data_IF_645660023010
#
_entry.id   IF_645660023010
#
_cell.length_a   1.000
_cell.length_b   1.000
_cell.length_c   1.000
_cell.angle_alpha   90.00
_cell.angle_beta   90.00
_cell.angle_gamma   90.00
#
_symmetry.space_group_name_H-M   'P 1'
#
loop_
_entity.id
_entity.type
_entity.pdbx_description
1 polymer ?
#
# COMPACT_ATOMS: atom_id res chain seq x y z
N UNK A 1 -45.35 -29.68 -27.06
CA UNK A 1 -45.08 -28.34 -27.47
C UNK A 1 -43.83 -27.75 -27.15
N UNK A 2 -42.66 -27.61 -27.80
CA UNK A 2 -41.32 -27.16 -27.71
C UNK A 2 -41.07 -25.96 -27.45
N UNK A 3 -40.13 -25.94 -26.95
CA UNK A 3 -39.76 -24.15 -26.67
C UNK A 3 -39.85 -23.30 -28.01
N UNK A 4 -40.13 -23.62 -28.86
CA UNK A 4 -39.42 -22.76 -30.38
C UNK A 4 -41.07 -22.45 -30.51
N UNK A 5 -41.91 -23.65 -30.26
CA UNK A 5 -43.21 -23.54 -30.92
C UNK A 5 -44.17 -22.11 -29.45
N UNK A 6 -43.75 -22.59 -28.47
CA UNK A 6 -44.71 -21.85 -27.01
C UNK A 6 -43.76 -20.35 -27.23
N UNK A 7 -42.36 -20.28 -28.06
CA UNK A 7 -41.86 -18.51 -28.13
C UNK A 7 -42.89 -17.94 -28.72
N UNK A 8 -43.38 -18.85 -30.42
CA UNK A 8 -44.23 -18.23 -31.54
C UNK A 8 -45.30 -18.25 -31.13
N UNK A 9 -46.00 -19.08 -30.33
CA UNK A 9 -47.39 -18.66 -29.20
C UNK A 9 -47.49 -17.17 -28.99
N UNK A 10 -46.42 -17.28 -27.53
CA UNK A 10 -46.71 -16.09 -26.64
C UNK A 10 -45.82 -15.12 -27.23
N UNK A 11 -45.31 -14.89 -28.64
CA UNK A 11 -45.04 -13.70 -29.20
C UNK A 11 -46.28 -13.34 -29.88
N UNK A 12 -47.12 -14.01 -30.72
CA UNK A 12 -48.19 -13.81 -31.29
C UNK A 12 -49.27 -13.26 -30.46
N UNK A 13 -49.52 -13.90 -29.25
CA UNK A 13 -50.10 -13.43 -28.36
C UNK A 13 -49.38 -12.32 -27.44
N UNK A 14 -48.63 -11.51 -27.88
CA UNK A 14 -48.02 -10.23 -27.42
C UNK A 14 -47.43 -9.78 -26.05
N UNK A 15 -47.32 -11.40 -25.78
CA UNK A 15 -46.14 -11.46 -24.39
C UNK A 15 -44.57 -10.67 -24.55
N UNK A 16 -44.05 -10.40 -23.78
CA UNK A 16 -42.74 -10.07 -23.55
C UNK A 16 -42.16 -10.70 -22.54
N UNK A 17 -40.62 -11.70 -23.81
CA UNK A 17 -40.15 -12.56 -23.27
C UNK A 17 -38.57 -12.07 -22.82
N UNK A 18 -38.41 -12.17 -21.52
CA UNK A 18 -36.47 -12.39 -21.17
C UNK A 18 -36.54 -13.44 -20.26
N UNK A 19 -35.11 -13.47 -21.08
CA UNK A 19 -34.01 -14.67 -20.31
C UNK A 19 -34.17 -13.99 -18.83
N UNK A 20 -34.00 -15.35 -17.87
CA UNK A 20 -33.92 -14.87 -16.49
C UNK A 20 -32.62 -16.03 -15.93
N UNK A 21 -32.16 -15.73 -15.30
CA UNK A 21 -30.92 -16.38 -14.43
C UNK A 21 -31.32 -17.35 -13.65
N UNK A 22 -32.82 -17.82 -13.25
CA UNK A 22 -33.25 -18.72 -12.35
C UNK A 22 -34.54 -18.99 -12.76
N UNK A 23 -35.27 -19.93 -12.60
CA UNK A 23 -36.33 -20.34 -13.05
C UNK A 23 -37.71 -19.81 -12.38
N UNK A 24 -38.08 -19.04 -12.81
CA UNK A 24 -39.54 -18.25 -11.82
C UNK A 24 -40.62 -19.06 -12.69
N UNK A 25 -41.30 -19.32 -11.69
CA UNK A 25 -42.57 -19.81 -11.45
C UNK A 25 -43.70 -19.12 -10.82
N UNK A 26 -44.43 -18.58 -12.31
CA UNK A 26 -45.52 -17.28 -12.40
C UNK A 26 -46.82 -18.40 -12.28
N UNK A 27 -46.88 -18.42 -10.88
CA UNK A 27 -48.59 -19.47 -10.42
C UNK A 27 -49.03 -18.66 -10.32
N UNK A 28 -49.64 -17.09 -10.48
CA UNK A 28 -50.20 -15.88 -10.21
C UNK A 28 -51.34 -15.34 -11.07
N UNK A 29 -52.56 -15.46 -11.09
CA UNK A 29 -53.37 -14.11 -12.05
C UNK A 29 -53.64 -14.93 -13.42
N UNK A 30 -52.35 -15.55 -13.70
CA UNK A 30 -52.61 -16.15 -15.27
C UNK A 30 -53.88 -17.04 -16.25
N UNK A 31 -54.18 -17.91 -15.21
CA UNK A 31 -54.42 -18.67 -15.59
C UNK A 31 -56.44 -18.93 -15.56
N UNK A 32 -57.25 -17.91 -15.18
CA UNK A 32 -58.40 -18.22 -15.02
C UNK A 32 -59.32 -17.48 -16.94
N UNK A 33 -58.47 -16.71 -17.24
CA UNK A 33 -59.30 -16.22 -18.57
C UNK A 33 -58.27 -16.42 -19.96
N UNK A 34 -57.29 -17.29 -20.32
CA UNK A 34 -56.51 -17.55 -21.04
C UNK A 34 -56.72 -18.45 -21.75
N UNK A 35 -56.22 -18.83 -22.73
CA UNK A 35 -56.66 -20.23 -23.45
C UNK A 35 -55.72 -20.77 -23.14
N UNK A 36 -56.39 -22.23 -23.33
CA UNK A 36 -55.57 -23.65 -22.55
C UNK A 36 -53.93 -23.83 -23.43
N UNK A 37 -53.90 -23.00 -24.34
CA UNK A 37 -52.66 -22.96 -25.24
C UNK A 37 -51.93 -22.48 -25.16
N UNK A 38 -51.94 -20.96 -24.68
CA UNK A 38 -51.13 -20.19 -23.97
C UNK A 38 -50.82 -20.19 -22.68
N UNK A 39 -51.60 -20.86 -21.80
CA UNK A 39 -51.53 -21.70 -20.63
C UNK A 39 -50.20 -22.85 -20.77
N UNK A 40 -50.59 -23.59 -21.15
CA UNK A 40 -48.92 -24.69 -21.68
C UNK A 40 -47.78 -23.77 -22.11
N UNK A 41 -48.14 -22.77 -23.78
CA UNK A 41 -46.74 -22.26 -23.50
C UNK A 41 -46.29 -20.84 -22.93
N UNK A 42 -46.66 -20.41 -21.70
CA UNK A 42 -46.07 -19.99 -20.31
C UNK A 42 -45.28 -21.25 -19.57
N UNK A 43 -45.98 -22.28 -19.74
CA UNK A 43 -45.49 -23.40 -18.71
C UNK A 43 -44.09 -23.94 -19.14
N UNK A 44 -44.13 -23.89 -20.54
CA UNK A 44 -42.93 -24.54 -21.21
C UNK A 44 -41.84 -22.99 -21.04
N UNK A 45 -42.27 -21.81 -21.36
CA UNK A 45 -41.58 -20.73 -21.19
C UNK A 45 -40.60 -20.83 -19.89
N UNK A 46 -41.55 -20.97 -18.85
CA UNK A 46 -40.69 -20.53 -17.43
C UNK A 46 -40.00 -21.63 -17.26
N UNK A 47 -40.28 -23.11 -17.85
CA UNK A 47 -39.47 -24.21 -17.41
C UNK A 47 -38.09 -24.34 -17.80
N UNK A 48 -37.88 -23.26 -18.98
CA UNK A 48 -36.72 -22.99 -19.88
C UNK A 48 -35.96 -21.67 -19.41
N UNK A 49 -36.62 -21.08 -18.39
CA UNK A 49 -36.00 -19.77 -17.67
C UNK A 49 -36.15 -18.66 -18.10
N UNK A 50 -37.56 -18.75 -19.34
CA UNK A 50 -37.92 -17.70 -20.14
C UNK A 50 -39.11 -16.60 -19.05
N UNK A 51 -39.49 -15.63 -18.66
CA UNK A 51 -39.73 -14.85 -18.11
C UNK A 51 -41.04 -14.25 -18.57
N UNK A 52 -42.05 -14.81 -18.52
CA UNK A 52 -43.46 -14.03 -19.36
C UNK A 52 -44.12 -12.95 -18.82
N UNK A 53 -44.28 -11.92 -19.56
CA UNK A 53 -45.03 -10.89 -19.08
C UNK A 53 -45.59 -9.63 -20.15
N UNK A 54 -46.61 -8.71 -19.64
CA UNK A 54 -47.34 -8.11 -20.08
C UNK A 54 -46.73 -6.75 -18.80
N UNK A 55 -47.12 -5.21 -19.34
CA UNK A 55 -47.58 -4.59 -18.69
C UNK A 55 -48.66 -4.44 -18.16
N UNK A 56 -48.70 -3.71 -17.01
CA UNK A 56 -50.07 -3.31 -16.09
C UNK A 56 -51.39 -3.28 -17.31
N UNK A 57 -51.36 -2.38 -18.07
CA UNK A 57 -52.18 -1.80 -18.79
C UNK A 57 -52.26 -2.97 -19.59
N UNK A 58 -51.18 -3.23 -20.36
CA UNK A 58 -51.56 -4.59 -21.20
C UNK A 58 -52.37 -5.45 -21.02
N UNK A 59 -52.01 -5.86 -19.37
CA UNK A 59 -53.14 -7.01 -18.83
C UNK A 59 -54.54 -6.72 -18.99
N UNK A 60 -54.97 -5.24 -18.27
CA UNK A 60 -56.62 -5.04 -18.33
C UNK A 60 -56.76 -4.91 -19.56
N UNK A 61 -56.18 -4.45 -20.72
CA UNK A 61 -56.69 -4.05 -21.70
C UNK A 61 -56.97 -5.85 -22.66
N UNK A 62 -55.70 -6.86 -21.92
CA UNK A 62 -56.35 -8.07 -22.77
C UNK A 62 -57.25 -9.02 -21.59
N UNK A 63 -57.44 -8.75 -20.69
CA UNK A 63 -58.57 -8.96 -19.65
C UNK A 63 -60.07 -8.88 -19.99
N UNK A 64 -59.95 -7.47 -20.38
CA UNK A 64 -61.41 -6.67 -21.11
C UNK A 64 -61.92 -7.45 -22.32
N UNK A 65 -60.77 -7.61 -23.32
CA UNK A 65 -60.94 -7.97 -24.53
C UNK A 65 -61.79 -9.67 -24.12
N UNK A 66 -60.52 -10.40 -23.62
CA UNK A 66 -61.25 -11.88 -23.55
C UNK A 66 -62.91 -12.16 -22.49
N UNK A 67 -62.39 -11.43 -21.60
CA UNK A 67 -64.22 -10.98 -21.09
C UNK A 67 -65.23 -10.58 -21.95
N UNK A 68 -64.86 -10.10 -23.10
CA UNK A 68 -65.62 -9.60 -23.89
C UNK A 68 -66.12 -10.59 -24.91
N UNK A 69 -65.23 -11.69 -25.62
CA UNK A 69 -65.25 -12.78 -26.42
C UNK A 69 -65.68 -14.00 -25.67
N UNK A 70 -65.37 -14.29 -24.44
CA UNK A 70 -65.96 -15.36 -23.57
C UNK A 70 -67.93 -14.76 -23.56
N UNK A 71 -68.06 -13.66 -22.97
CA UNK A 71 -69.22 -12.88 -22.82
C UNK A 71 -70.48 -12.91 -23.90
N UNK A 72 -69.64 -13.03 -25.02
CA UNK A 72 -70.52 -13.67 -26.40
C UNK A 72 -70.93 -14.66 -26.88
N UNK A 73 -70.09 -15.68 -25.75
CA UNK A 73 -70.72 -16.98 -26.10
C UNK A 73 -71.23 -17.90 -25.19
N UNK A 74 -71.93 -17.01 -24.40
CA UNK A 74 -73.00 -17.47 -23.29
C UNK A 74 -74.78 -17.13 -23.93
N UNK A 75 -74.80 -17.16 -25.32
CA UNK A 75 -76.56 -17.12 -25.15
C UNK A 75 -77.12 -18.27 -25.41
N UNK A 76 -77.68 -18.36 -23.93
CA UNK A 76 -78.74 -20.14 -24.01
C UNK A 76 -80.05 -19.57 -25.04
N UNK A 77 -80.45 -20.58 -25.91
CA UNK A 77 -81.44 -20.99 -26.60
C UNK A 77 -82.63 -21.21 -25.33
N UNK A 78 -83.56 -20.02 -25.18
CA UNK A 78 -84.80 -20.53 -25.00
C UNK A 78 -85.20 -19.35 -23.95
N UNK A 79 -85.87 -17.76 -24.16
CA UNK A 79 -87.04 -17.99 -23.51
C UNK A 79 -87.93 -17.07 -24.65
N UNK A 80 -88.78 -17.90 -24.43
CA UNK A 80 -90.31 -17.82 -25.30
C UNK A 80 -91.38 -18.65 -24.60
N UNK A 81 -92.24 -18.62 -23.94
CA UNK A 81 -93.05 -19.42 -23.53
C UNK A 81 -94.02 -18.17 -23.57
N UNK A 82 -95.00 -18.21 -24.25
CA UNK A 82 -96.02 -17.48 -24.44
C UNK A 82 -97.05 -18.12 -23.96
N UNK A 83 -98.38 -17.46 -22.82
CA UNK A 83 -99.52 -18.43 -22.46
C UNK A 83 -100.62 -18.95 -23.22
N UNK A 84 -100.26 -19.77 -23.14
CA UNK A 84 -101.32 -21.19 -24.50
C UNK A 84 -102.71 -21.59 -23.41
N UNK A 85 -103.68 -20.17 -23.57
CA UNK A 85 -105.18 -20.17 -23.13
C UNK A 85 -105.54 -21.23 -23.20
N UNK A 86 -105.80 -22.49 -22.90
CA UNK A 86 -107.16 -23.28 -23.08
C UNK A 86 -108.41 -22.69 -22.78
N UNK A 87 -109.19 -22.61 -23.71
CA UNK A 87 -110.29 -22.43 -23.51
C UNK A 87 -111.38 -23.86 -23.23
N UNK A 88 -111.76 -24.08 -22.07
CA UNK A 88 -112.85 -24.94 -22.10
C UNK A 88 -113.91 -24.46 -22.60
N UNK A 89 -113.93 -25.06 -23.83
CA UNK A 89 -115.83 -24.79 -24.61
C UNK A 89 -116.90 -25.80 -23.72
N UNK A 90 -117.71 -25.30 -23.06
CA UNK A 90 -118.82 -26.00 -22.77
C UNK A 90 -120.05 -26.24 -23.91
N UNK A 91 -120.55 -26.70 -24.90
CA UNK A 91 -121.50 -26.92 -25.42
C UNK A 91 -122.99 -26.68 -24.72
N UNK A 92 -123.07 -25.25 -25.45
CA UNK A 92 -124.19 -24.72 -25.32
C UNK A 92 -125.40 -24.94 -26.10
N UNK A 93 -126.65 -25.74 -26.02
CA UNK A 93 -127.42 -26.99 -26.70
C UNK A 93 -128.17 -25.64 -27.73
N UNK A 94 -128.94 -26.62 -28.44
CA UNK A 94 -130.45 -25.95 -29.62
C UNK A 94 -130.91 -25.42 -28.68
N UNK A 95 -132.30 -24.52 -29.04
CA UNK A 95 -133.30 -23.40 -28.82
C UNK A 95 -134.58 -24.12 -28.21
N UNK A 96 -134.52 -25.43 -27.20
CA UNK A 96 -136.04 -25.77 -27.28
C UNK A 96 -136.32 -25.78 -25.37
N UNK A 97 -135.46 -25.55 -24.79
CA UNK A 97 -135.69 -25.52 -23.45
C UNK A 97 -135.90 -24.22 -22.39
N UNK A 98 -135.64 -23.07 -22.90
CA UNK A 98 -136.16 -21.64 -22.38
C UNK A 98 -137.52 -21.68 -21.64
N UNK A 99 -138.62 -22.46 -22.17
CA UNK A 99 -140.34 -22.04 -21.43
C UNK A 99 -140.21 -22.89 -19.97
N UNK A 100 -139.56 -24.28 -19.59
CA UNK A 100 -139.32 -24.59 -18.41
C UNK A 100 -138.54 -23.62 -17.22
N UNK A 101 -137.27 -23.45 -18.15
CA UNK A 101 -136.35 -22.76 -16.95
C UNK A 101 -136.43 -21.52 -16.11
N UNK A 102 -137.68 -20.88 -16.49
CA UNK A 102 -138.03 -19.80 -16.17
C UNK A 102 -139.12 -19.79 -15.01
N UNK A 103 -139.90 -21.19 -14.99
CA UNK A 103 -140.57 -20.88 -14.16
C UNK A 103 -140.88 -21.77 -12.55
N UNK A 104 -139.44 -22.93 -12.90
CA UNK A 104 -139.12 -23.98 -11.59
C UNK A 104 -138.18 -23.61 -11.09
N UNK A 105 -136.96 -22.30 -11.76
CA UNK A 105 -135.79 -22.14 -10.84
C UNK A 105 -136.21 -20.88 -10.15
N UNK A 106 -136.94 -19.85 -10.03
CA UNK A 106 -137.34 -18.78 -9.49
C UNK A 106 -138.21 -19.04 -8.46
N UNK A 107 -138.69 -19.80 -8.13
CA UNK A 107 -139.61 -20.72 -7.08
C UNK A 107 -138.58 -21.61 -6.58
N UNK A 108 -137.24 -21.34 -6.28
CA UNK A 108 -136.33 -22.12 -5.49
C UNK A 108 -136.82 -22.87 -4.44
N UNK A 109 -137.18 -23.76 -4.09
CA UNK A 109 -137.72 -24.72 -2.76
C UNK A 109 -137.02 -24.08 -1.54
N UNK A 110 -137.45 -23.25 -0.57
CA UNK A 110 -136.88 -22.39 0.40
C UNK A 110 -135.90 -22.95 1.44
N UNK A 111 -136.11 -24.49 1.27
CA UNK A 111 -135.36 -25.29 2.12
C UNK A 111 -133.96 -25.80 1.73
N UNK A 112 -133.98 -25.94 0.36
CA UNK A 112 -132.58 -26.13 -0.34
C UNK A 112 -131.92 -25.26 -0.73
N UNK A 113 -132.51 -23.42 -0.58
CA UNK A 113 -131.81 -22.37 -0.71
C UNK A 113 -131.59 -22.59 0.79
N UNK A 114 -131.57 -22.76 1.76
CA UNK A 114 -131.17 -22.59 3.56
C UNK A 114 -129.92 -23.53 3.65
N UNK A 115 -130.13 -24.87 3.04
CA UNK A 115 -129.38 -25.59 2.88
C UNK A 115 -127.94 -25.34 2.39
N UNK A 116 -128.00 -24.87 1.26
CA UNK A 116 -126.94 -24.37 0.82
C UNK A 116 -126.42 -23.29 1.33
N UNK A 117 -127.34 -22.49 1.87
CA UNK A 117 -126.22 -21.67 2.97
C UNK A 117 -125.86 -22.04 3.51
N UNK A 118 -126.33 -22.78 4.84
CA UNK A 118 -125.53 -23.42 5.64
C UNK A 118 -124.72 -24.33 5.61
N UNK A 119 -124.69 -25.04 4.36
CA UNK A 119 -123.39 -25.57 3.81
C UNK A 119 -122.22 -24.80 3.38
N UNK A 120 -122.69 -23.83 2.60
CA UNK A 120 -121.50 -22.47 2.11
C UNK A 120 -121.00 -22.30 3.75
N UNK A 121 -121.31 -21.44 4.69
CA UNK A 121 -121.50 -21.02 5.72
C UNK A 121 -120.25 -21.91 6.43
N UNK A 122 -121.20 -22.74 6.85
CA UNK A 122 -119.74 -24.11 6.93
C UNK A 122 -118.65 -24.37 6.45
N UNK A 123 -118.93 -24.17 5.24
CA UNK A 123 -117.27 -24.34 4.20
C UNK A 123 -116.51 -23.23 4.41
N UNK A 124 -117.63 -22.04 4.37
CA UNK A 124 -116.28 -20.99 4.75
C UNK A 124 -115.96 -20.50 6.39
N UNK A 125 -116.57 -21.35 7.35
CA UNK A 125 -115.89 -21.46 8.60
C UNK A 125 -114.88 -22.38 9.04
N UNK A 126 -115.06 -23.38 8.16
CA UNK A 126 -113.89 -24.39 8.22
C UNK A 126 -112.52 -23.81 7.41
N UNK A 127 -112.85 -23.36 6.15
CA UNK A 127 -111.87 -22.65 5.58
C UNK A 127 -111.21 -21.08 6.63
N UNK A 128 -111.68 -20.57 7.24
CA UNK A 128 -111.20 -19.44 8.49
C UNK A 128 -110.70 -20.01 9.36
N UNK A 129 -111.12 -21.07 9.57
CA UNK A 129 -110.16 -21.65 10.55
C UNK A 129 -109.05 -22.55 10.19
N UNK A 130 -108.75 -22.76 8.67
CA UNK A 130 -107.51 -23.19 8.34
C UNK A 130 -106.83 -21.90 8.11
N UNK A 131 -107.15 -21.20 7.76
CA UNK A 131 -106.56 -19.70 7.28
C UNK A 131 -106.02 -19.28 8.81
N UNK A 132 -106.33 -19.55 9.74
CA UNK A 132 -106.47 -18.77 11.16
C UNK A 132 -105.26 -19.33 11.84
N UNK A 133 -105.07 -20.71 11.18
CA UNK A 133 -104.25 -22.21 11.44
C UNK A 133 -102.89 -21.58 11.00
N UNK A 134 -103.00 -21.06 9.68
CA UNK A 134 -101.68 -21.32 8.83
C UNK A 134 -100.73 -20.00 9.49
N UNK A 135 -101.80 -18.51 9.38
CA UNK A 135 -101.47 -17.54 9.62
C UNK A 135 -100.82 -17.63 10.68
N UNK A 136 -101.69 -18.39 12.16
CA UNK A 136 -100.60 -18.50 13.17
C UNK A 136 -99.29 -19.14 13.13
N UNK A 137 -98.52 -19.85 12.13
CA UNK A 137 -97.49 -20.72 11.78
C UNK A 137 -96.76 -19.63 10.78
N UNK A 138 -97.00 -18.72 10.11
CA UNK A 138 -96.26 -17.96 8.99
C UNK A 138 -95.84 -16.87 10.22
N UNK A 139 -96.69 -16.91 11.14
CA UNK A 139 -95.84 -15.80 12.19
C UNK A 139 -95.15 -16.44 13.13
N UNK A 140 -95.33 -17.45 13.63
CA UNK A 140 -94.02 -18.04 14.22
C UNK A 140 -92.88 -18.81 13.15
N UNK A 141 -92.89 -18.86 11.80
CA UNK A 141 -91.57 -19.09 11.20
C UNK A 141 -91.17 -17.79 10.99
N UNK A 142 -91.83 -16.45 10.94
CA UNK A 142 -91.10 -15.38 10.42
C UNK A 142 -90.25 -15.04 12.14
N UNK A 143 -90.88 -15.10 12.76
CA UNK A 143 -89.83 -14.64 14.09
C UNK A 143 -88.96 -15.70 14.47
N UNK A 144 -88.70 -17.69 14.03
CA UNK A 144 -87.59 -18.33 13.92
C UNK A 144 -86.70 -17.53 12.46
N UNK A 145 -87.07 -16.97 11.07
CA UNK A 145 -86.29 -16.03 10.37
C UNK A 145 -85.55 -15.35 10.86
N UNK A 146 -86.00 -14.40 11.49
CA UNK A 146 -85.73 -12.80 12.13
C UNK A 146 -84.52 -13.50 12.95
N UNK A 147 -84.73 -14.50 13.96
CA UNK A 147 -83.51 -14.77 14.82
C UNK A 147 -82.75 -15.44 14.29
N UNK A 148 -82.47 -16.18 13.63
CA UNK A 148 -81.68 -16.96 12.40
C UNK A 148 -80.62 -15.79 12.05
N UNK A 149 -81.25 -15.16 10.79
CA UNK A 149 -80.82 -14.20 10.20
C UNK A 149 -80.06 -12.84 11.06
N UNK A 150 -80.41 -12.52 12.48
CA UNK A 150 -79.37 -11.74 13.42
C UNK A 150 -78.28 -12.55 13.78
N UNK A 151 -78.64 -14.32 13.86
CA UNK A 151 -77.01 -14.91 13.82
C UNK A 151 -76.18 -15.12 12.62
N UNK A 152 -76.89 -15.21 12.17
CA UNK A 152 -76.19 -14.92 10.45
C UNK A 152 -75.11 -13.75 10.47
N UNK A 153 -76.05 -12.70 10.91
CA UNK A 153 -75.13 -11.60 10.85
C UNK A 153 -73.95 -10.99 12.00
N UNK A 154 -74.34 -11.81 12.89
CA UNK A 154 -73.60 -11.66 14.23
C UNK A 154 -72.23 -12.75 13.67
N UNK A 155 -72.50 -13.79 13.06
CA UNK A 155 -70.96 -14.69 12.73
C UNK A 155 -70.10 -14.00 11.21
N UNK A 156 -70.89 -12.96 10.35
CA UNK A 156 -70.66 -12.58 9.30
C UNK A 156 -69.43 -11.13 9.60
N UNK A 157 -70.18 -10.42 11.20
CA UNK A 157 -68.83 -9.16 11.30
C UNK A 157 -68.21 -10.26 12.18
N UNK A 158 -67.89 -11.24 12.63
CA UNK A 158 -67.03 -11.85 13.37
C UNK A 158 -65.72 -12.10 12.77
N UNK A 159 -66.62 -12.93 11.67
CA UNK A 159 -65.74 -13.63 10.37
C UNK A 159 -64.33 -12.12 9.64
N UNK A 160 -65.55 -11.28 9.92
CA UNK A 160 -64.78 -9.81 9.11
C UNK A 160 -63.75 -9.84 10.01
N UNK A 161 -63.69 -9.19 11.24
CA UNK A 161 -63.03 -9.15 12.47
C UNK A 161 -61.85 -10.10 12.14
N UNK A 162 -62.17 -11.07 12.56
CA UNK A 162 -61.03 -12.03 12.15
C UNK A 162 -60.05 -11.82 11.22
N UNK A 163 -60.76 -11.64 9.86
CA UNK A 163 -59.93 -11.79 8.60
C UNK A 163 -59.37 -10.48 8.66
N UNK A 164 -60.01 -9.27 9.20
CA UNK A 164 -58.82 -8.06 9.25
C UNK A 164 -57.88 -8.44 10.41
N UNK A 165 -57.90 -8.53 11.88
CA UNK A 165 -56.84 -8.56 12.29
C UNK A 165 -55.81 -9.72 11.46
N UNK A 166 -55.88 -10.56 10.35
CA UNK A 166 -55.19 -11.68 10.25
C UNK A 166 -54.29 -10.51 8.86
N UNK A 167 -54.81 -10.01 8.05
CA UNK A 167 -54.84 -8.91 6.99
C UNK A 167 -53.67 -8.08 7.84
N UNK A 168 -54.02 -7.04 9.11
CA UNK A 168 -52.74 -6.76 9.39
C UNK A 168 -51.79 -7.50 9.80
N UNK A 169 -51.72 -8.50 10.44
CA UNK A 169 -50.70 -9.42 11.33
C UNK A 169 -49.80 -9.49 9.68
N UNK A 170 -50.56 -9.96 8.61
CA UNK A 170 -49.72 -10.19 7.15
C UNK A 170 -48.86 -8.90 7.10
N UNK A 171 -49.83 -7.73 7.05
CA UNK A 171 -48.99 -6.49 6.42
C UNK A 171 -47.63 -6.06 7.59
N UNK A 172 -48.09 -6.04 8.82
CA UNK A 172 -46.87 -5.97 9.74
C UNK A 172 -45.92 -6.99 9.43
N UNK A 173 -45.69 -8.34 9.39
CA UNK A 173 -44.83 -9.39 9.09
C UNK A 173 -44.30 -8.79 7.32
N UNK A 174 -44.83 -8.46 6.35
CA UNK A 174 -44.60 -8.04 4.99
C UNK A 174 -42.79 -6.97 5.72
N UNK A 175 -43.63 -6.10 6.37
CA UNK A 175 -42.68 -4.36 6.52
C UNK A 175 -41.77 -5.01 7.29
N UNK A 176 -41.75 -6.00 8.75
CA UNK A 176 -40.66 -6.54 8.88
C UNK A 176 -39.52 -7.49 8.54
N UNK A 177 -40.13 -7.98 7.69
CA UNK A 177 -39.00 -8.81 6.73
C UNK A 177 -38.14 -7.83 5.35
N UNK A 178 -39.05 -6.69 5.17
CA UNK A 178 -38.68 -5.85 4.11
C UNK A 178 -37.53 -5.19 5.26
N UNK A 179 -37.33 -4.65 6.34
CA UNK A 179 -36.38 -3.79 6.82
C UNK A 179 -35.49 -4.81 7.59
N UNK A 180 -35.44 -6.02 7.69
CA UNK A 180 -34.34 -7.31 8.14
C UNK A 180 -33.83 -7.10 6.88
N UNK A 181 -34.23 -7.18 5.34
CA UNK A 181 -33.72 -7.19 4.09
C UNK A 181 -32.70 -5.85 4.35
N UNK A 182 -33.09 -5.04 4.20
CA UNK A 182 -32.63 -3.67 4.31
C UNK A 182 -31.01 -3.69 5.34
N UNK A 183 -31.35 -3.90 6.56
CA UNK A 183 -30.42 -3.92 7.80
C UNK A 183 -29.00 -5.32 7.31
N UNK A 184 -29.51 -6.00 6.90
CA UNK A 184 -29.02 -7.42 6.49
C UNK A 184 -27.86 -6.22 5.36
N UNK A 185 -28.62 -5.74 4.12
CA UNK A 185 -27.42 -5.18 3.00
C UNK A 185 -26.84 -3.76 3.51
N UNK A 186 -27.55 -2.96 4.29
CA UNK A 186 -26.86 -2.16 5.15
C UNK A 186 -25.70 -2.77 5.88
N UNK A 187 -25.54 -3.84 6.62
CA UNK A 187 -24.51 -4.63 7.26
C UNK A 187 -23.24 -5.24 6.57
N UNK A 188 -24.00 -5.56 5.26
CA UNK A 188 -22.78 -6.08 4.44
C UNK A 188 -22.35 -4.96 3.72
N UNK A 189 -22.66 -3.70 3.48
CA UNK A 189 -21.81 -2.64 2.83
C UNK A 189 -21.06 -2.35 4.12
N UNK A 190 -21.42 -2.49 5.16
CA UNK A 190 -20.16 -1.79 6.06
C UNK A 190 -19.13 -2.21 6.83
N UNK A 191 -19.42 -3.77 6.61
CA UNK A 191 -18.45 -4.89 6.57
C UNK A 191 -17.06 -4.45 5.24
N UNK A 192 -17.58 -4.60 4.00
CA UNK A 192 -16.76 -3.94 2.89
C UNK A 192 -16.17 -2.82 2.90
N UNK A 193 -16.97 -1.90 2.98
CA UNK A 193 -16.38 -0.29 3.54
C UNK A 193 -15.02 -0.76 4.79
N UNK A 194 -14.97 -1.41 6.00
CA UNK A 194 -14.27 -1.47 6.67
C UNK A 194 -12.78 -2.31 6.58
N UNK A 195 -13.54 -3.18 5.48
CA UNK A 195 -11.99 -4.02 4.90
C UNK A 195 -11.44 -2.57 4.00
N UNK A 196 -12.12 -2.25 2.96
CA UNK A 196 -11.27 -1.50 2.00
C UNK A 196 -10.64 -0.35 3.07
N UNK A 197 -11.25 0.23 4.33
CA UNK A 197 -10.53 1.31 4.82
C UNK A 197 -9.42 0.61 5.69
N UNK A 198 -9.45 -0.40 6.00
CA UNK A 198 -8.33 -1.15 6.65
C UNK A 198 -7.00 -1.40 5.70
N UNK A 199 -6.96 -2.41 4.02
CA UNK A 199 -6.38 -1.51 3.00
C UNK A 199 -5.92 -0.70 2.82
N UNK A 200 -6.63 0.36 2.59
CA UNK A 200 -6.36 1.70 2.53
C UNK A 200 -4.93 2.18 3.51
N UNK A 201 -5.25 1.83 5.09
CA UNK A 201 -4.60 2.06 6.29
C UNK A 201 -3.44 1.67 5.78
N UNK A 202 -3.16 0.02 5.74
CA UNK A 202 -2.11 -0.62 5.24
C UNK A 202 -1.48 -0.28 4.33
N UNK A 203 -1.77 0.04 3.14
CA UNK A 203 -0.79 0.23 1.92
C UNK A 203 -0.40 1.85 2.44
N UNK A 204 -1.65 3.00 3.31
CA UNK A 204 -0.46 4.00 3.58
C UNK A 204 0.72 3.76 4.19
N UNK A 205 0.60 3.17 5.14
CA UNK A 205 1.56 2.92 6.26
C UNK A 205 2.62 2.28 5.10
N UNK A 206 2.44 1.26 4.73
CA UNK A 206 3.87 0.84 3.57
C UNK A 206 4.60 1.95 2.85
N UNK A 207 3.50 2.57 2.19
CA UNK A 207 4.26 3.86 1.26
C UNK A 207 4.95 4.63 2.09
N UNK A 208 4.27 5.30 3.11
CA UNK A 208 5.02 5.69 4.16
C UNK A 208 6.49 5.61 4.69
N UNK A 209 6.46 4.18 5.04
CA UNK A 209 7.86 3.05 5.07
C UNK A 209 8.76 3.63 4.17
N UNK A 210 8.62 3.39 2.55
CA UNK A 210 9.20 3.31 1.57
C UNK A 210 9.72 4.73 1.13
N UNK A 211 8.99 5.76 1.69
CA UNK A 211 9.11 7.18 1.54
C UNK A 211 10.31 7.61 2.74
N UNK A 212 10.52 6.97 3.88
CA UNK A 212 11.18 7.36 4.85
C UNK A 212 12.51 6.59 4.65
N UNK A 213 12.44 5.65 4.46
CA UNK A 213 13.87 5.09 3.75
C UNK A 213 14.45 5.62 2.63
N UNK A 214 13.44 6.00 1.80
CA UNK A 214 13.90 6.82 0.24
C UNK A 214 14.60 8.06 0.81
N UNK A 215 13.80 8.80 1.43
CA UNK A 215 14.59 10.31 2.54
C UNK A 215 15.72 9.86 3.20
N UNK A 216 15.89 9.13 4.12
CA UNK A 216 17.28 8.93 4.94
C UNK A 216 18.91 8.29 4.09
N UNK A 217 18.45 7.79 2.92
CA UNK A 217 19.13 7.50 1.80
C UNK A 217 19.86 8.92 1.10
N UNK A 218 18.57 9.63 0.97
CA UNK A 218 19.37 10.86 0.32
C UNK A 218 19.54 11.73 1.45
N UNK A 219 19.70 11.84 2.53
CA UNK A 219 20.13 12.87 3.77
C UNK A 219 21.44 12.13 4.20
N UNK A 220 21.57 10.75 4.06
CA UNK A 220 23.18 10.57 3.89
C UNK A 220 24.28 10.71 2.86
N UNK A 221 23.73 10.62 1.71
CA UNK A 221 24.40 11.15 0.57
C UNK A 221 24.47 12.38 0.86
N UNK A 222 23.77 13.42 0.95
CA UNK A 222 23.54 14.73 0.95
C UNK A 222 25.02 15.20 2.19
N UNK A 223 24.78 14.23 3.20
CA UNK A 223 25.95 15.03 4.29
C UNK A 223 27.10 14.34 3.85
N UNK A 224 27.20 13.06 3.68
CA UNK A 224 28.35 12.39 3.04
C UNK A 224 28.70 13.92 1.41
N UNK A 225 28.22 14.51 0.45
CA UNK A 225 28.78 15.47 -0.27
C UNK A 225 28.91 16.56 0.35
N UNK A 226 28.45 16.93 1.09
CA UNK A 226 28.93 18.17 1.80
C UNK A 226 30.53 17.89 2.79
N UNK A 227 30.63 16.77 3.16
CA UNK A 227 31.67 16.43 3.80
C UNK A 227 33.04 16.58 3.29
N UNK A 228 32.65 15.79 2.17
CA UNK A 228 33.59 15.63 1.04
C UNK A 228 33.98 17.08 0.49
N UNK A 229 33.09 17.92 0.05
CA UNK A 229 33.46 19.28 -0.22
C UNK A 229 34.36 19.99 1.06
N UNK A 230 33.83 19.90 2.21
CA UNK A 230 34.37 20.73 3.39
C UNK A 230 36.03 20.03 3.14
N UNK A 231 35.98 18.77 2.95
CA UNK A 231 37.52 17.96 3.33
C UNK A 231 38.61 18.80 2.24
N UNK A 232 38.15 18.46 0.75
CA UNK A 232 38.57 19.77 -0.35
C UNK A 232 38.86 21.03 -0.06
N UNK A 233 38.27 21.39 0.50
CA UNK A 233 38.41 22.74 0.90
C UNK A 233 39.47 22.74 2.11
N UNK A 234 39.49 22.23 2.99
CA UNK A 234 40.30 22.18 4.41
C UNK A 234 41.83 21.52 3.79
N UNK A 235 41.95 20.91 2.27
CA UNK A 235 42.76 20.11 1.76
C UNK A 235 43.64 21.05 1.18
N UNK A 236 42.55 22.04 0.20
CA UNK A 236 43.18 23.18 -0.50
C UNK A 236 43.96 24.20 0.39
N UNK A 237 43.41 24.42 1.16
CA UNK A 237 43.79 24.88 2.49
C UNK A 237 45.25 24.90 2.89
N UNK A 238 45.56 23.76 3.19
CA UNK A 238 47.02 22.90 3.30
C UNK A 238 48.03 23.27 2.37
N UNK A 239 47.38 22.46 1.17
CA UNK A 239 48.70 23.07 0.07
C UNK A 239 48.92 23.90 -0.05
N UNK A 240 48.08 25.32 0.51
CA UNK A 240 48.78 26.41 0.10
C UNK A 240 49.95 26.86 1.05
N UNK A 241 49.50 26.34 1.89
CA UNK A 241 50.51 26.62 3.01
C UNK A 241 51.51 26.04 3.22
N UNK A 242 51.38 24.85 2.59
CA UNK A 242 52.72 24.36 2.05
C UNK A 242 53.42 24.68 0.75
N UNK A 243 52.63 25.09 -0.11
CA UNK A 243 53.37 26.15 -1.14
C UNK A 243 54.43 27.63 -0.18
N UNK A 244 53.68 27.94 0.76
CA UNK A 244 54.44 29.40 0.96
C UNK A 244 55.61 28.78 1.75
N UNK A 245 55.62 27.72 2.53
CA UNK A 245 56.41 27.15 3.49
C UNK A 245 57.57 26.15 2.35
N UNK A 246 57.32 26.37 1.04
CA UNK A 246 58.09 25.79 0.26
C UNK A 246 59.07 27.04 -0.39
N UNK A 247 58.26 28.13 -0.23
CA UNK A 247 59.04 29.63 -0.69
C UNK A 247 59.87 29.84 0.58
N UNK A 248 59.64 29.80 1.62
CA UNK A 248 60.51 30.18 2.60
C UNK A 248 61.66 29.60 2.81
N UNK A 249 61.65 28.03 2.81
CA UNK A 249 62.71 27.02 2.70
C UNK A 249 63.29 27.15 1.82
N UNK A 250 63.50 27.83 0.09
CA UNK A 250 63.90 27.99 -0.66
C UNK A 250 64.80 29.15 -0.52
N UNK A 251 64.14 30.20 0.08
CA UNK A 251 64.94 31.91 0.24
C UNK A 251 66.32 31.70 1.33
N UNK A 252 65.33 31.18 2.47
CA UNK A 252 66.85 30.43 3.26
C UNK A 252 67.73 29.71 2.76
N UNK A 253 67.62 29.06 1.68
CA UNK A 253 68.58 27.89 1.94
C UNK A 253 69.38 28.73 0.54
N UNK A 254 69.33 29.90 -0.14
CA UNK A 254 69.70 30.97 -1.03
C UNK A 254 70.84 31.65 0.26
N UNK A 255 70.25 32.13 1.33
CA UNK A 255 70.74 32.98 2.12
C UNK A 255 71.79 32.10 2.85
N UNK A 256 71.57 31.30 3.22
CA UNK A 256 72.47 30.08 4.04
C UNK A 256 73.85 29.84 2.81
N UNK A 257 73.37 30.01 1.63
CA UNK A 257 74.53 29.69 0.53
C UNK A 257 75.71 30.83 0.33
N UNK A 258 74.85 31.83 0.59
CA UNK A 258 75.51 33.67 0.50
C UNK A 258 76.29 33.54 1.90
N UNK A 259 76.01 33.44 2.79
CA UNK A 259 76.39 33.84 3.90
C UNK A 259 77.85 32.91 3.88
N UNK A 260 77.22 31.30 3.75
CA UNK A 260 78.76 30.66 3.72
C UNK A 260 79.33 30.76 2.67
N UNK A 261 79.32 31.43 1.26
CA UNK A 261 80.48 32.40 0.54
C UNK A 261 80.76 33.44 0.83
N UNK A 262 80.18 34.24 1.85
CA UNK A 262 80.62 35.15 2.37
C UNK A 262 81.61 34.86 3.18
N UNK A 263 81.60 34.24 4.75
CA UNK A 263 82.10 33.73 5.83
C UNK A 263 83.27 33.22 5.34
N UNK A 264 83.07 31.87 3.96
CA UNK A 264 84.21 31.65 3.59
C UNK A 264 85.56 32.53 3.01
N UNK A 265 85.30 33.51 2.07
CA UNK A 265 86.12 34.97 1.45
C UNK A 265 86.34 35.51 2.71
N UNK A 266 85.73 35.56 4.00
CA UNK A 266 86.01 36.49 5.33
C UNK A 266 87.74 35.59 5.64
N UNK A 267 87.36 34.67 5.48
CA UNK A 267 88.11 33.41 6.35
C UNK A 267 89.35 33.90 5.52
N UNK A 268 89.58 33.43 4.06
CA UNK A 268 90.38 33.65 3.16
C UNK A 268 91.61 35.22 3.02
N UNK A 269 90.62 35.73 3.27
CA UNK A 269 91.32 37.59 3.75
C UNK A 269 92.09 37.61 4.82
N UNK A 270 91.43 37.15 5.91
CA UNK A 270 92.45 36.97 7.20
C UNK A 270 93.66 36.06 7.31
N UNK A 271 93.35 34.71 6.53
CA UNK A 271 94.71 34.34 6.85
C UNK A 271 95.42 34.63 5.89
N UNK A 272 95.44 35.33 4.46
CA UNK A 272 96.28 35.95 3.59
C UNK A 272 96.90 36.98 4.04
N UNK A 273 96.15 37.97 4.99
CA UNK A 273 96.81 38.88 6.02
C UNK A 273 97.47 38.23 6.97
N UNK A 274 96.93 37.47 7.75
CA UNK A 274 97.99 36.90 8.60
C UNK A 274 99.44 36.49 8.78
N UNK A 275 99.14 35.45 6.85
CA UNK A 275 100.39 35.02 6.48
C UNK A 275 101.52 35.99 5.70
N UNK A 276 100.77 37.39 5.27
CA UNK A 276 101.76 38.61 4.74
C UNK A 276 102.52 39.03 6.27
N UNK A 277 101.73 39.68 7.30
CA UNK A 277 102.38 40.09 8.63
C UNK A 277 103.02 38.62 8.83
N UNK A 278 103.05 37.85 8.63
CA UNK A 278 104.10 36.43 8.99
C UNK A 278 105.49 36.33 8.57
N UNK A 279 105.31 37.18 7.25
CA UNK A 279 106.54 37.06 5.89
C UNK A 279 106.99 38.09 6.09
N UNK A 280 106.57 39.28 6.18
CA UNK A 280 106.98 40.31 6.92
C UNK A 280 108.09 40.68 8.29
N UNK A 281 107.61 39.83 9.24
CA UNK A 281 108.45 39.94 10.36
C UNK A 281 109.39 38.51 10.65
N UNK A 282 109.23 38.04 8.93
CA UNK A 282 110.66 37.22 9.26
C UNK A 282 111.67 37.85 8.55
N UNK A 283 110.74 38.73 7.53
CA UNK A 283 111.50 39.83 6.71
C UNK A 283 112.52 40.82 7.73
N UNK A 284 111.54 41.39 8.27
CA UNK A 284 112.26 42.47 9.47
C UNK A 284 113.39 41.73 10.59
N UNK A 285 113.28 40.65 10.83
CA UNK A 285 114.10 39.67 11.54
C UNK A 285 115.56 39.31 10.89
N UNK A 286 115.35 39.31 9.66
CA UNK A 286 116.38 38.79 8.60
C UNK A 286 117.27 40.24 8.15
N UNK A 287 116.78 41.37 7.96
CA UNK A 287 117.80 42.36 7.75
C UNK A 287 118.00 43.44 9.40
N UNK A 288 117.75 42.86 10.49
CA UNK A 288 118.44 43.14 11.55
C UNK A 288 119.71 42.59 11.47
N UNK A 289 119.40 41.23 11.00
CA UNK A 289 120.92 40.37 10.60
C UNK A 289 121.91 40.93 9.67
N UNK A 290 121.26 41.52 8.65
CA UNK A 290 121.96 42.23 7.33
C UNK A 290 123.57 42.75 7.90
N UNK A 291 123.58 43.48 8.81
CA UNK A 291 124.84 44.15 9.11
C UNK A 291 125.62 43.23 9.69
N UNK A 292 125.66 42.36 10.06
CA UNK A 292 126.55 40.78 10.71
C UNK A 292 127.15 39.73 9.90
N UNK A 293 126.67 39.81 8.99
CA UNK A 293 126.47 38.39 8.23
C UNK A 293 127.27 38.56 6.37
N UNK A 294 127.73 38.18 5.91
CA UNK A 294 127.61 38.23 4.70
C UNK A 294 126.27 37.58 3.80
N UNK A 295 126.21 38.43 2.96
CA UNK A 295 124.92 38.36 1.76
C UNK A 295 124.60 37.43 1.78
N UNK A 296 125.29 36.43 1.09
CA UNK A 296 125.15 35.31 0.30
C UNK A 296 124.84 34.33 1.45
N UNK A 297 125.58 34.54 2.31
CA UNK A 297 124.74 33.49 3.99
C UNK A 297 123.59 33.47 4.24
N UNK A 298 123.73 34.71 4.40
CA UNK A 298 121.86 35.44 4.87
C UNK A 298 120.89 35.12 4.17
N UNK A 299 121.04 35.32 2.14
CA UNK A 299 120.33 34.76 1.52
C UNK A 299 119.64 33.55 1.32
N UNK A 300 120.62 32.54 1.85
CA UNK A 300 120.59 31.06 1.88
C UNK A 300 119.45 30.77 3.30
N UNK A 301 120.14 31.32 3.84
CA UNK A 301 119.20 31.54 5.43
C UNK A 301 117.89 31.60 5.31
N UNK A 302 117.38 32.46 4.32
CA UNK A 302 116.40 33.18 3.98
C UNK A 302 115.26 32.29 3.16
N UNK A 303 116.01 31.73 2.35
CA UNK A 303 115.34 30.80 1.79
C UNK A 303 114.73 29.85 2.10
N UNK A 304 115.82 28.88 3.02
CA UNK A 304 115.45 28.02 3.71
C UNK A 304 114.34 28.08 4.97
N UNK A 305 114.34 29.24 5.56
CA UNK A 305 113.09 29.57 6.14
C UNK A 305 112.09 29.76 5.66
N UNK A 306 111.83 30.47 3.85
CA UNK A 306 110.62 30.10 3.80
C UNK A 306 110.10 29.04 2.80
N UNK A 307 111.15 28.22 2.63
CA UNK A 307 110.88 26.90 2.20
C UNK A 307 110.22 26.18 3.80
N UNK A 308 110.82 26.34 4.83
CA UNK A 308 110.28 25.32 6.29
C UNK A 308 108.83 26.12 6.30
N UNK A 309 108.86 27.72 6.47
CA UNK A 309 108.07 28.21 6.40
C UNK A 309 106.10 27.53 5.33
N UNK A 310 106.29 27.68 4.05
CA UNK A 310 105.69 27.46 3.13
C UNK A 310 105.30 26.03 3.81
N UNK A 311 106.39 24.81 3.48
CA UNK A 311 106.27 23.72 3.85
C UNK A 311 105.01 23.39 5.13
N UNK A 312 105.42 24.44 5.83
CA UNK A 312 104.10 24.18 7.21
C UNK A 312 103.14 24.61 6.99
N UNK A 313 103.01 25.75 6.04
CA UNK A 313 101.94 25.82 5.66
C UNK A 313 100.91 25.31 4.92
N UNK A 314 101.61 24.72 4.26
CA UNK A 314 100.52 23.52 3.51
C UNK A 314 100.59 22.64 4.42
N UNK A 315 101.10 21.44 5.17
CA UNK A 315 100.69 20.88 6.04
C UNK A 315 99.64 21.42 7.16
N UNK A 316 99.70 22.64 7.09
CA UNK A 316 98.27 23.01 8.07
C UNK A 316 97.30 23.57 6.84
N UNK A 317 97.34 23.39 5.67
CA UNK A 317 96.63 23.62 4.96
C UNK A 317 96.40 24.92 4.04
N UNK A 318 96.87 25.92 4.84
CA UNK A 318 97.09 27.38 4.59
C UNK A 318 97.68 28.27 3.81
N UNK A 319 98.24 27.21 2.38
CA UNK A 319 98.65 27.61 1.57
C UNK A 319 97.96 27.07 0.16
N UNK A 320 97.43 27.26 -0.87
CA UNK A 320 95.96 26.97 -2.02
C UNK A 320 97.39 26.63 -3.07
N UNK A 321 96.89 25.15 -3.49
CA UNK A 321 97.74 24.79 -4.56
C UNK A 321 97.72 25.64 -5.83
N UNK A 322 98.96 25.64 -6.90
CA UNK A 322 99.63 26.40 -7.64
C UNK A 322 98.51 25.92 -8.92
N UNK A 323 97.34 25.49 -8.86
CA UNK A 323 96.26 25.77 -10.20
C UNK A 323 94.66 26.18 -9.19
N UNK A 324 95.33 26.46 -8.18
CA UNK A 324 94.10 27.79 -7.62
C UNK A 324 92.78 26.71 -6.67
N UNK A 325 93.24 25.40 -6.43
CA UNK A 325 92.65 24.48 -5.19
C UNK A 325 93.15 24.47 -4.01
N UNK A 326 92.85 25.62 -2.99
CA UNK A 326 93.54 24.98 -1.68
C UNK A 326 92.85 25.29 -0.78
N UNK A 327 92.15 24.79 0.58
CA UNK A 327 91.35 24.61 1.02
C UNK A 327 89.65 24.46 1.32
N UNK A 328 89.23 25.30 0.30
CA UNK A 328 87.51 25.50 -0.19
C UNK A 328 87.22 24.04 -0.25
N UNK A 329 88.10 23.26 -1.61
CA UNK A 329 87.21 21.84 -1.41
C UNK A 329 87.59 21.18 -0.54
N UNK A 330 88.59 21.20 0.03
CA UNK A 330 88.36 20.28 1.24
C UNK A 330 87.99 19.80 2.40
N UNK A 331 87.64 21.52 3.01
CA UNK A 331 86.51 21.67 4.25
C UNK A 331 84.77 21.83 3.23
N UNK A 332 85.13 21.75 1.58
CA UNK A 332 83.57 21.54 0.99
C UNK A 332 83.63 19.85 0.70
N UNK A 333 84.67 19.07 2.03
CA UNK A 333 83.97 18.04 2.62
C UNK A 333 82.89 18.44 3.00
N UNK A 334 81.63 18.80 2.49
CA UNK A 334 80.26 19.31 2.96
C UNK A 334 79.87 17.72 2.79
N UNK A 335 79.44 16.59 3.98
CA UNK A 335 78.77 15.86 3.81
C UNK A 335 77.84 15.80 2.56
N UNK A 336 78.87 15.52 1.05
CA UNK A 336 77.62 14.76 0.06
C UNK A 336 77.32 13.71 0.83
N UNK A 337 76.19 13.72 1.48
CA UNK A 337 75.33 12.63 1.96
C UNK A 337 75.19 12.49 0.04
N UNK A 338 75.49 11.13 -0.26
CA UNK A 338 74.97 10.41 -1.67
C UNK A 338 73.74 11.10 -1.69
N UNK A 339 73.48 12.00 -2.89
CA UNK A 339 72.56 11.66 -3.88
C UNK A 339 72.40 10.07 -4.48
N UNK A 340 71.51 9.24 -3.80
CA UNK A 340 72.04 7.79 -3.69
C UNK A 340 71.90 7.31 -2.53
N UNK A 341 72.00 7.81 -1.50
CA UNK A 341 71.23 7.21 0.06
C UNK A 341 70.34 7.42 -0.02
N UNK A 342 69.33 5.97 -0.26
CA UNK A 342 67.48 6.21 -0.39
C UNK A 342 67.42 6.55 1.11
N UNK A 343 67.22 7.97 1.31
CA UNK A 343 66.48 8.61 2.63
C UNK A 343 64.80 8.58 2.07
N UNK A 344 64.69 7.24 1.79
CA UNK A 344 63.14 6.54 1.99
C UNK A 344 62.91 5.72 3.70
N UNK A 345 63.51 6.83 4.59
CA UNK A 345 63.02 7.10 5.52
C UNK A 345 61.58 7.36 5.58
N UNK A 346 60.48 6.21 5.18
CA UNK A 346 58.78 6.58 4.72
C UNK A 346 58.45 6.66 6.07
N UNK A 347 58.63 8.03 7.02
CA UNK A 347 57.94 8.21 8.30
C UNK A 347 56.24 8.04 7.58
N UNK A 348 55.43 6.97 7.66
CA UNK A 348 54.22 6.88 7.58
C UNK A 348 53.89 7.94 8.80
N UNK A 349 53.48 8.88 8.34
CA UNK A 349 52.85 9.70 9.19
C UNK A 349 51.35 9.30 10.00
N UNK A 350 51.11 7.90 10.43
CA UNK A 350 50.05 7.53 10.67
C UNK A 350 49.07 9.16 11.96
N UNK A 351 48.23 9.06 11.29
CA UNK A 351 47.44 10.84 11.73
C UNK A 351 47.36 10.54 13.09
N UNK A 352 47.82 10.29 14.17
CA UNK A 352 48.26 10.57 15.79
C UNK A 352 49.07 10.93 16.57
N UNK A 353 50.39 10.87 15.32
CA UNK A 353 51.05 11.57 16.06
C UNK A 353 52.57 10.76 16.59
N UNK A 354 52.53 9.60 16.49
CA UNK A 354 53.45 8.50 16.61
C UNK A 354 54.52 8.24 15.62
N UNK A 355 55.85 8.12 16.20
CA UNK A 355 56.97 7.95 15.16
C UNK A 355 57.15 6.75 15.38
N UNK A 356 57.06 5.67 14.70
CA UNK A 356 57.51 4.52 14.28
C UNK A 356 58.58 4.39 13.71
N UNK A 357 59.78 2.96 13.92
CA UNK A 357 61.03 2.88 13.72
C UNK A 357 60.69 2.03 12.30
N UNK A 358 61.47 1.84 11.81
CA UNK A 358 61.66 0.97 10.17
C UNK A 358 61.02 -0.43 10.89
N UNK A 359 61.80 -1.09 12.17
CA UNK A 359 61.66 -2.46 12.73
C UNK A 359 60.46 -2.97 13.39
N UNK A 360 59.91 -1.85 13.67
CA UNK A 360 57.81 -1.51 14.39
C UNK A 360 57.03 -1.68 13.39
N UNK A 361 57.42 -1.23 12.31
CA UNK A 361 56.31 -0.97 10.86
C UNK A 361 56.50 -1.95 10.27
N UNK A 362 57.62 -2.89 10.10
CA UNK A 362 57.73 -4.34 9.67
C UNK A 362 56.46 -5.18 10.40
N UNK A 363 56.88 -5.16 11.66
CA UNK A 363 56.10 -5.97 12.80
C UNK A 363 54.91 -5.72 12.16
N UNK A 364 54.38 -4.55 12.95
CA UNK A 364 52.89 -4.07 12.08
C UNK A 364 52.64 -4.61 11.11
N UNK A 365 53.11 -4.21 10.27
CA UNK A 365 52.29 -5.31 8.82
C UNK A 365 52.06 -6.50 8.60
N UNK A 366 53.58 -7.38 9.64
CA UNK A 366 53.62 -8.90 9.67
C UNK A 366 52.47 -9.21 10.60
N UNK A 367 51.97 -8.48 11.41
CA UNK A 367 50.59 -9.10 12.62
C UNK A 367 49.25 -8.54 11.76
N UNK A 368 49.45 -7.36 11.29
CA UNK A 368 48.25 -7.25 10.39
C UNK A 368 47.79 -8.06 9.24
N UNK A 369 48.50 -8.55 8.41
CA UNK A 369 49.06 -9.22 7.30
C UNK A 369 48.17 -10.62 7.74
N UNK A 370 48.68 -11.27 9.18
CA UNK A 370 47.90 -12.40 9.79
C UNK A 370 46.77 -12.31 10.40
N UNK A 371 46.16 -10.82 10.31
CA UNK A 371 44.52 -11.14 11.15
C UNK A 371 44.48 -10.40 12.43
N UNK A 372 45.56 -10.17 13.37
CA UNK A 372 45.95 -9.56 14.35
C UNK A 372 45.47 -8.18 15.03
N UNK A 373 44.32 -8.07 15.70
CA UNK A 373 43.68 -6.35 16.49
C UNK A 373 45.15 -5.88 16.41
N UNK A 374 45.05 -4.39 16.19
CA UNK A 374 45.93 -3.50 16.87
C UNK A 374 45.21 -2.83 17.64
N UNK A 375 45.60 -2.51 19.23
CA UNK A 375 44.63 -1.15 20.47
C UNK A 375 45.75 -0.81 20.20
N UNK A 376 45.30 0.91 20.79
CA UNK A 376 45.86 1.70 21.43
C UNK A 376 45.76 2.40 22.67
N UNK A 377 46.65 1.91 23.95
CA UNK A 377 46.57 2.02 25.15
C UNK A 377 47.45 3.60 25.49
N UNK A 378 46.57 4.25 26.43
CA UNK A 378 46.82 5.42 27.15
C UNK A 378 48.33 5.23 27.77
N UNK A 379 48.23 3.99 28.78
CA UNK A 379 49.53 3.27 29.69
C UNK A 379 50.61 3.38 28.94
N UNK A 380 50.23 2.35 28.08
CA UNK A 380 51.55 1.53 27.36
C UNK A 380 51.44 1.39 25.89
N UNK A 381 51.08 2.57 25.37
CA UNK A 381 51.38 2.50 23.99
C UNK A 381 50.44 1.50 22.72
N UNK A 382 51.10 1.27 21.50
CA UNK A 382 50.79 0.57 20.76
C UNK A 382 50.64 -0.86 21.60
N UNK A 383 49.61 -1.74 22.00
CA UNK A 383 49.06 -2.56 21.78
C UNK A 383 48.91 -3.95 21.14
N UNK A 384 48.82 -5.37 21.35
CA UNK A 384 48.10 -6.56 20.32
C UNK A 384 47.79 -7.06 21.13
N UNK A 385 46.80 -8.05 20.42
CA UNK A 385 45.89 -8.95 21.15
C UNK A 385 46.84 -10.19 20.71
N UNK A 386 47.13 -10.72 21.86
CA UNK A 386 48.30 -12.34 21.79
C UNK A 386 47.21 -13.16 21.28
N UNK A 387 47.30 -14.78 20.97
CA UNK A 387 46.81 -15.90 20.57
C UNK A 387 45.88 -15.99 21.78
N UNK A 388 46.46 -15.56 22.86
CA UNK A 388 45.85 -16.26 24.32
C UNK A 388 44.62 -15.37 24.77
N UNK A 389 44.33 -14.01 23.71
CA UNK A 389 43.42 -13.17 23.91
C UNK A 389 43.77 -11.70 25.24
N UNK A 390 45.38 -12.05 25.54
CA UNK A 390 45.58 -10.65 26.54
C UNK A 390 46.60 -9.81 25.58
N UNK A 391 45.95 -8.74 26.37
CA UNK A 391 46.42 -7.22 25.24
C UNK A 391 48.13 -7.01 25.74
N UNK A 392 48.97 -7.39 25.14
CA UNK A 392 50.84 -6.66 25.56
C UNK A 392 51.12 -5.59 24.36
N UNK A 393 51.87 -4.74 25.15
CA UNK A 393 52.40 -3.79 24.44
C UNK A 393 53.61 -4.20 23.28
N UNK A 394 53.52 -3.74 22.33
CA UNK A 394 54.10 -4.12 21.30
C UNK A 394 55.79 -4.10 21.31
N UNK A 395 56.64 -3.22 22.51
CA UNK A 395 58.24 -3.45 22.87
C UNK A 395 58.24 -4.55 23.61
N UNK A 396 57.85 -5.85 23.95
CA UNK A 396 57.58 -7.44 24.44
C UNK A 396 57.95 -7.84 23.15
N UNK A 397 57.25 -7.46 22.04
CA UNK A 397 57.98 -8.24 20.71
C UNK A 397 59.39 -8.62 20.31
N UNK A 398 60.25 -7.30 20.60
CA UNK A 398 61.87 -7.71 20.46
C UNK A 398 62.10 -8.44 20.94
N UNK A 399 61.81 -9.63 22.12
CA UNK A 399 62.93 -10.61 22.12
C UNK A 399 62.08 -11.74 21.65
N UNK A 400 60.65 -12.06 21.40
CA UNK A 400 60.08 -13.16 20.58
C UNK A 400 60.34 -13.81 19.45
N UNK A 401 60.16 -12.46 18.58
CA UNK A 401 60.79 -12.89 16.64
C UNK A 401 61.62 -12.61 16.63
N UNK A 402 63.28 -12.64 17.33
CA UNK A 402 64.43 -13.39 17.03
C UNK A 402 64.18 -15.09 17.33
N UNK A 403 63.30 -15.51 17.99
CA UNK A 403 63.50 -17.21 18.35
C UNK A 403 62.95 -17.61 16.90
N UNK A 404 61.80 -17.26 16.52
CA UNK A 404 60.56 -18.25 15.89
C UNK A 404 60.65 -18.40 14.22
N UNK A 405 60.67 -18.90 13.43
CA UNK A 405 60.40 -18.66 12.08
C UNK A 405 58.87 -18.90 11.38
N UNK A 406 59.08 -18.24 10.31
CA UNK A 406 57.59 -18.01 9.95
C UNK A 406 56.95 -19.51 9.88
N UNK A 407 57.12 -20.30 9.81
CA UNK A 407 56.70 -21.70 9.55
C UNK A 407 55.99 -22.18 11.10
N UNK A 408 56.73 -21.71 12.04
CA UNK A 408 56.55 -22.17 13.54
C UNK A 408 54.94 -21.30 14.26
N UNK A 409 55.52 -19.41 13.54
CA UNK A 409 53.98 -19.05 13.90
C UNK A 409 52.84 -19.63 13.20
N UNK A 410 52.65 -19.75 12.09
CA UNK A 410 51.65 -20.68 11.51
C UNK A 410 51.31 -21.70 11.95
N UNK A 411 52.05 -22.68 12.84
CA UNK A 411 51.39 -23.71 13.34
C UNK A 411 50.64 -23.06 14.30
N UNK A 412 51.17 -21.83 15.28
CA UNK A 412 50.28 -21.69 16.75
C UNK A 412 49.18 -21.37 16.74
N UNK A 413 48.47 -21.04 15.27
CA UNK A 413 47.14 -20.65 15.19
C UNK A 413 45.90 -22.15 15.07
N UNK A 414 46.82 -23.21 15.20
CA UNK A 414 45.38 -24.42 15.53
C UNK A 414 45.66 -25.01 16.78
#
# INVERSE_FOLDING_TARGET
MTLEEAKKILKKEGFHMALANKVIYQNGAIREFEKPEVCEAIKVANANRWTVGLSPTEWDEREARLKKEYGKNTKAPGEEQSKEKKGIIYPSTSPKDDFYYKHVLNEGNPALREAASQFNDALLDEQSKKIKRLTKKIARLNKIIHKKNLKIEEFRKESSRHLRGKIKMFGENLNLSQELCDKNEELRLTKIREKNLAELGLKYVGENEKLKKKLADKIVDEIDARALKSAESALACKEKVIAEKDEVIADLGKELAEAKKLNTAKILDINAKCMRAARESINDVFESYAAKYAKSTLDELKDKAYESFNAKAHKLGLVGSKDGNGIPDQMIRVDIAEKGGDQSAIIVQCGNGITLSKEEAEIIERCTKNGTELHYSEKDGLTYTNVFGEEMPIRCLRGIFYGFTDEEIKNMKK
#
